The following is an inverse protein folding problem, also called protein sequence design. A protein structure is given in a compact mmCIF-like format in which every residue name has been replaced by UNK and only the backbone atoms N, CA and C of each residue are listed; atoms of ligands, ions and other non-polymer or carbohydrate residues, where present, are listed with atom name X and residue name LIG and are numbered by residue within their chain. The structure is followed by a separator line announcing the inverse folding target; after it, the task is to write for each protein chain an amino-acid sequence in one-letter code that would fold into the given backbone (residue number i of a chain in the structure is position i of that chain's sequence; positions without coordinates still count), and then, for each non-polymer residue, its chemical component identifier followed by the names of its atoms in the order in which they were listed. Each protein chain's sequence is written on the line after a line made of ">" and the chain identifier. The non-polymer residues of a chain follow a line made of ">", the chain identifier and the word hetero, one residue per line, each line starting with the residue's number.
data_IF_811635402517
#
_entry.id   IF_811635402517
#
_cell.length_a   1.000
_cell.length_b   1.000
_cell.length_c   1.000
_cell.angle_alpha   90.00
_cell.angle_beta   90.00
_cell.angle_gamma   90.00
#
_symmetry.space_group_name_H-M   'P 1'
#
loop_
_entity.id
_entity.type
_entity.pdbx_description
1 polymer ?
#
# COMPACT_ATOMS: atom_id res chain seq x y z
N UNK A 1 -9.67 56.40 2.79
CA UNK A 1 -8.40 56.55 3.38
C UNK A 1 -8.63 55.21 4.72
N UNK A 2 -8.23 53.93 4.23
CA UNK A 2 -8.62 53.22 5.40
C UNK A 2 -7.61 53.29 6.51
N UNK A 3 -8.37 53.49 7.65
CA UNK A 3 -7.66 53.94 9.25
C UNK A 3 -7.47 52.17 9.40
N UNK A 4 -6.71 52.69 10.88
CA UNK A 4 -5.71 51.80 11.75
C UNK A 4 -6.97 50.08 12.18
N UNK A 5 -8.25 51.26 12.83
CA UNK A 5 -9.03 50.77 13.50
C UNK A 5 -9.67 49.46 12.75
N UNK A 6 -10.01 50.33 10.96
CA UNK A 6 -10.86 49.52 10.53
C UNK A 6 -10.07 48.34 9.71
N UNK A 7 -8.64 48.44 9.74
CA UNK A 7 -8.02 47.50 9.50
C UNK A 7 -7.57 46.16 10.64
N UNK A 8 -7.83 46.66 11.58
CA UNK A 8 -7.71 45.60 13.21
C UNK A 8 -9.45 45.00 12.93
N UNK A 9 -10.28 45.41 12.89
CA UNK A 9 -11.58 44.65 12.59
C UNK A 9 -11.67 43.84 11.38
N UNK A 10 -11.32 44.11 10.28
CA UNK A 10 -11.47 44.05 8.75
C UNK A 10 -10.35 42.21 9.30
N UNK A 11 -9.30 42.44 9.65
CA UNK A 11 -8.26 41.09 9.83
C UNK A 11 -8.86 40.03 11.11
N UNK A 12 -9.35 40.71 12.17
CA UNK A 12 -10.27 40.18 13.46
C UNK A 12 -11.61 39.17 12.30
N UNK A 13 -12.32 39.70 11.70
CA UNK A 13 -13.73 38.84 11.17
C UNK A 13 -12.69 38.10 9.87
N UNK A 14 -11.62 38.44 9.36
CA UNK A 14 -11.40 37.25 8.61
C UNK A 14 -10.33 36.09 9.60
N UNK A 15 -9.84 36.27 10.60
CA UNK A 15 -9.92 35.53 11.53
C UNK A 15 -10.27 34.83 12.68
N UNK A 16 -11.67 35.01 12.72
CA UNK A 16 -12.60 34.70 13.42
C UNK A 16 -13.27 33.55 12.12
N UNK A 17 -13.42 34.10 11.15
CA UNK A 17 -14.03 33.29 10.00
C UNK A 17 -13.36 32.21 9.83
N UNK A 18 -11.94 32.07 9.13
CA UNK A 18 -11.36 30.63 9.62
C UNK A 18 -11.36 29.65 10.85
N UNK A 19 -11.87 30.25 12.03
CA UNK A 19 -12.30 29.31 13.01
C UNK A 19 -13.82 28.73 12.90
N UNK A 20 -15.21 29.08 12.01
CA UNK A 20 -15.71 28.70 12.34
C UNK A 20 -16.14 27.70 11.13
N UNK A 21 -15.84 28.20 9.82
CA UNK A 21 -15.39 27.09 8.52
C UNK A 21 -14.71 25.96 8.62
N UNK A 22 -15.30 25.10 8.27
CA UNK A 22 -14.43 23.43 7.66
C UNK A 22 -13.72 24.05 6.75
N UNK A 23 -12.17 23.60 7.24
CA UNK A 23 -11.03 23.62 5.94
C UNK A 23 -11.34 22.93 5.06
N UNK A 24 -11.59 24.20 4.18
CA UNK A 24 -12.00 24.40 2.47
C UNK A 24 -10.94 23.92 1.91
N UNK A 25 -9.03 23.87 2.33
CA UNK A 25 -8.11 23.73 1.48
C UNK A 25 -7.41 22.16 2.27
N UNK A 26 -8.44 21.26 1.67
CA UNK A 26 -7.70 19.99 1.99
C UNK A 26 -6.44 20.18 1.41
N UNK A 27 -5.28 20.37 1.75
CA UNK A 27 -3.74 20.12 1.61
C UNK A 27 -3.12 18.51 1.05
N UNK A 28 -4.04 17.49 1.73
CA UNK A 28 -3.88 16.49 1.08
C UNK A 28 -4.32 15.73 0.09
N UNK A 29 -3.32 16.73 -0.75
CA UNK A 29 -3.42 15.57 -1.96
C UNK A 29 -2.58 14.58 -1.81
N UNK A 30 -3.03 13.42 -1.50
CA UNK A 30 -2.11 12.50 -0.92
C UNK A 30 -1.42 11.59 -1.97
N UNK A 31 -0.53 11.91 -3.11
CA UNK A 31 0.38 11.29 -4.25
C UNK A 31 0.51 10.07 -3.68
N UNK A 32 0.41 9.05 -4.21
CA UNK A 32 0.33 7.84 -4.45
C UNK A 32 0.83 7.59 -5.27
N UNK A 33 2.09 6.88 -4.84
CA UNK A 33 3.25 6.40 -5.77
C UNK A 33 3.13 5.43 -6.94
N UNK A 34 3.44 5.69 -8.07
CA UNK A 34 3.35 3.94 -9.33
C UNK A 34 5.01 3.27 -8.66
N UNK A 35 4.85 2.01 -8.07
CA UNK A 35 5.76 1.06 -7.76
C UNK A 35 6.05 0.14 -8.97
N UNK A 36 6.84 -0.22 -9.01
CA UNK A 36 7.58 -1.43 -9.39
C UNK A 36 8.16 -2.36 -8.87
N UNK A 37 7.71 -3.48 -9.07
CA UNK A 37 8.55 -4.88 -7.71
C UNK A 37 9.06 -5.59 -8.90
N UNK A 38 10.23 -6.06 -8.14
CA UNK A 38 11.03 -6.85 -9.00
C UNK A 38 11.09 -7.98 -8.09
N UNK A 39 10.54 -9.31 -8.77
CA UNK A 39 10.31 -10.68 -7.98
C UNK A 39 9.01 -10.62 -7.73
N UNK A 40 8.53 -11.75 -7.73
CA UNK A 40 7.16 -12.51 -6.89
C UNK A 40 7.54 -13.36 -5.57
N UNK A 41 8.72 -13.21 -4.77
CA UNK A 41 8.95 -13.69 -3.72
C UNK A 41 8.20 -13.34 -2.79
N UNK A 42 8.41 -14.01 -1.37
CA UNK A 42 7.42 -13.74 0.11
C UNK A 42 7.71 -11.95 -0.13
N UNK A 43 9.10 -11.87 -0.16
CA UNK A 43 9.33 -10.49 0.30
C UNK A 43 8.82 -9.66 -0.83
N UNK A 44 8.63 -9.73 -2.17
CA UNK A 44 8.40 -9.10 -2.99
C UNK A 44 6.64 -8.95 -3.24
N UNK A 45 5.79 -10.19 -3.12
CA UNK A 45 4.78 -10.08 -2.49
C UNK A 45 4.09 -9.32 -1.26
N UNK A 46 4.71 -9.59 -0.33
CA UNK A 46 4.46 -9.06 1.07
C UNK A 46 4.16 -7.43 1.03
N UNK A 47 5.16 -6.56 0.00
CA UNK A 47 5.64 -5.69 -0.48
C UNK A 47 4.82 -4.67 -1.49
N UNK A 48 3.99 -5.32 -1.98
CA UNK A 48 3.31 -5.76 -3.47
C UNK A 48 1.49 -5.47 -2.63
N UNK A 49 1.37 -6.36 -1.72
CA UNK A 49 0.17 -6.22 -0.51
C UNK A 49 0.10 -4.90 0.02
N UNK A 50 1.20 -4.78 0.86
CA UNK A 50 1.13 -3.82 2.12
C UNK A 50 1.09 -2.48 1.32
N UNK A 51 1.90 -2.11 -0.25
CA UNK A 51 1.51 -0.70 -1.15
C UNK A 51 0.30 -0.82 -1.94
N UNK A 52 -0.34 -1.97 -2.23
CA UNK A 52 -1.79 -2.02 -2.87
C UNK A 52 -2.84 -1.49 -1.40
N UNK A 53 -2.52 -1.96 -0.47
CA UNK A 53 -4.16 -1.62 1.13
C UNK A 53 -3.35 0.07 1.17
N UNK A 54 -1.98 0.71 0.95
CA UNK A 54 -2.32 1.66 1.30
C UNK A 54 -2.51 2.97 -0.31
N UNK A 55 -3.23 2.14 -1.31
CA UNK A 55 -4.17 3.18 -2.29
C UNK A 55 -2.45 2.94 -3.78
N UNK A 56 -1.44 2.53 -3.40
CA UNK A 56 -0.32 2.92 -4.17
C UNK A 56 -0.84 2.02 -5.75
N UNK A 57 -0.28 2.73 -6.75
CA UNK A 57 -0.61 1.57 -8.44
C UNK A 57 0.86 0.84 -8.31
N UNK A 58 0.65 -0.13 -7.99
CA UNK A 58 1.81 -1.29 -7.99
C UNK A 58 1.25 -2.35 -9.45
N UNK A 59 2.73 -2.62 -9.62
CA UNK A 59 3.66 -3.54 -10.49
C UNK A 59 3.78 -4.55 -10.34
N UNK A 60 4.17 -5.96 -10.74
CA UNK A 60 5.30 -6.78 -9.82
C UNK A 60 5.59 -7.37 -10.72
N UNK A 61 6.82 -7.86 -11.82
CA UNK A 61 7.27 -8.20 -12.89
C UNK A 61 8.30 -9.68 -11.77
N UNK A 62 7.72 -11.00 -12.36
CA UNK A 62 8.80 -12.03 -12.06
C UNK A 62 9.32 -12.70 -13.15
N UNK A 63 10.74 -12.73 -13.25
CA UNK A 63 11.18 -13.93 -14.00
C UNK A 63 10.84 -14.90 -14.43
N UNK A 64 10.30 -15.70 -13.30
CA UNK A 64 9.98 -17.24 -13.46
C UNK A 64 8.42 -16.94 -14.04
N UNK A 65 8.08 -18.34 -14.10
CA UNK A 65 6.52 -18.58 -14.68
C UNK A 65 5.56 -18.63 -13.28
N UNK A 66 6.57 -18.34 -12.53
CA UNK A 66 5.44 -19.08 -11.25
C UNK A 66 5.86 -17.66 -9.72
N UNK A 67 5.34 -17.72 -8.83
CA UNK A 67 5.54 -16.79 -7.60
C UNK A 67 6.19 -17.89 -6.95
N UNK A 68 6.31 -17.53 -5.60
CA UNK A 68 6.97 -17.90 -4.51
C UNK A 68 8.48 -17.92 -4.34
N UNK A 69 9.38 -17.49 -5.35
CA UNK A 69 10.60 -17.65 -5.79
C UNK A 69 10.82 -18.29 -5.00
N UNK A 70 12.22 -18.01 -3.79
CA UNK A 70 12.68 -19.71 -3.21
C UNK A 70 12.08 -20.74 -2.92
N UNK A 71 10.92 -20.47 -2.02
CA UNK A 71 9.74 -21.18 -1.75
C UNK A 71 9.37 -21.85 -2.77
N UNK A 72 8.75 -23.22 -3.10
CA UNK A 72 8.39 -24.03 -4.12
C UNK A 72 8.35 -25.31 -3.29
N UNK A 73 7.10 -25.67 -3.45
CA UNK A 73 6.67 -27.19 -3.14
C UNK A 73 6.33 -27.78 -5.13
N UNK A 74 6.88 -29.09 -4.31
CA UNK A 74 6.33 -30.25 -5.69
C UNK A 74 5.19 -31.31 -5.19
N UNK A 75 4.58 -31.26 -5.91
CA UNK A 75 3.07 -32.44 -5.63
C UNK A 75 3.15 -33.75 -6.02
N UNK A 76 3.49 -34.73 -5.02
CA UNK A 76 4.36 -35.91 -5.42
C UNK A 76 3.27 -36.87 -5.68
N UNK A 77 3.33 -37.67 -6.66
CA UNK A 77 1.84 -38.27 -7.26
C UNK A 77 1.85 -39.60 -6.24
N UNK A 78 0.63 -39.89 -6.32
CA UNK A 78 -0.12 -41.55 -5.86
C UNK A 78 0.77 -42.01 -5.89
N UNK A 79 1.02 -42.84 -7.21
CA UNK A 79 2.08 -43.36 -7.65
C UNK A 79 3.55 -43.63 -6.92
N UNK A 80 4.02 -42.59 -6.66
CA UNK A 80 5.08 -42.64 -5.52
C UNK A 80 5.13 -42.63 -3.93
N UNK A 81 3.86 -42.68 -3.59
CA UNK A 81 3.05 -42.41 -2.25
C UNK A 81 3.49 -43.65 -1.53
N UNK A 82 3.85 -44.72 -1.90
CA UNK A 82 4.20 -45.85 -1.64
C UNK A 82 5.40 -46.31 -0.25
N UNK A 83 6.33 -45.01 -0.85
CA UNK A 83 7.60 -44.38 0.32
C UNK A 83 6.58 -44.02 1.50
N UNK A 84 5.52 -42.98 1.35
CA UNK A 84 4.89 -42.25 2.50
C UNK A 84 4.08 -43.68 3.64
N UNK A 85 3.44 -44.16 2.62
CA UNK A 85 2.77 -45.35 2.92
C UNK A 85 3.46 -46.94 3.90
N UNK A 86 4.99 -47.20 3.31
CA UNK A 86 5.72 -47.77 4.05
C UNK A 86 6.18 -46.86 5.71
N UNK A 87 6.57 -45.37 5.44
CA UNK A 87 7.10 -44.94 6.51
C UNK A 87 6.39 -45.04 7.56
N UNK A 88 4.91 -44.45 7.15
CA UNK A 88 3.66 -44.87 8.21
C UNK A 88 3.13 -46.24 9.20
N UNK A 89 2.89 -46.72 8.31
CA UNK A 89 2.44 -48.30 8.58
C UNK A 89 3.80 -49.00 9.06
N UNK A 90 4.53 -48.93 9.35
CA UNK A 90 5.80 -49.31 9.91
C UNK A 90 5.63 -50.15 11.16
#
# INVERSE_FOLDING_TARGET
>A
MTTRRDFLKTSAVLAAGTFIMPPVININKGYKPKVIIIGAGFAGLAAANRLKQKGCQVTLLEARGRAGGRVFSHSIDKDETWLLSWALNG
#
